data_IF_676406687382
#
_entry.id   IF_676406687382
#
_cell.length_a   1.000
_cell.length_b   1.000
_cell.length_c   1.000
_cell.angle_alpha   90.00
_cell.angle_beta   90.00
_cell.angle_gamma   90.00
#
_symmetry.space_group_name_H-M   'P 1'
#
loop_
_entity.id
_entity.type
_entity.pdbx_description
1 polymer ?
#
# COMPACT_ATOMS: atom_id res chain seq x y z
N UNK A 1 -27.20 8.68 4.33
CA UNK A 1 -25.33 9.33 4.80
C UNK A 1 -25.34 8.77 5.74
N UNK A 2 -24.09 7.49 5.61
CA UNK A 2 -23.38 6.57 6.57
C UNK A 2 -22.95 7.51 7.71
N UNK A 3 -23.36 7.09 8.85
CA UNK A 3 -23.04 7.46 9.81
C UNK A 3 -21.77 7.31 10.66
N UNK A 4 -20.94 6.19 10.52
CA UNK A 4 -19.63 6.08 10.73
C UNK A 4 -19.06 6.87 9.63
N UNK A 5 -19.13 7.21 8.33
CA UNK A 5 -18.34 8.51 7.54
C UNK A 5 -18.83 9.59 8.34
N UNK A 6 -19.70 9.90 8.80
CA UNK A 6 -19.78 11.52 9.24
C UNK A 6 -18.75 11.42 10.66
N UNK A 7 -18.88 10.65 11.49
CA UNK A 7 -18.18 10.78 12.27
C UNK A 7 -16.85 10.62 12.44
N UNK A 8 -15.89 9.73 11.48
CA UNK A 8 -14.85 9.84 11.05
C UNK A 8 -14.80 10.95 10.40
N UNK A 9 -14.96 11.33 9.54
CA UNK A 9 -14.88 12.59 8.74
C UNK A 9 -15.03 14.01 9.57
N UNK A 10 -15.77 13.94 10.45
CA UNK A 10 -16.07 15.35 11.71
C UNK A 10 -14.54 15.01 12.46
N UNK A 11 -14.38 14.29 13.13
CA UNK A 11 -13.27 14.01 13.66
C UNK A 11 -11.42 14.66 12.92
N UNK A 12 -11.88 14.40 11.67
CA UNK A 12 -10.62 14.08 10.96
C UNK A 12 -10.41 16.21 10.70
N UNK A 13 -11.66 16.80 10.34
CA UNK A 13 -11.97 18.30 10.24
C UNK A 13 -11.62 18.63 11.62
N UNK A 14 -12.01 18.07 12.65
CA UNK A 14 -11.61 18.84 14.12
C UNK A 14 -10.13 18.60 14.18
N UNK A 15 -9.42 17.91 13.83
CA UNK A 15 -7.72 17.45 14.58
C UNK A 15 -7.34 18.07 13.53
N UNK A 16 -7.46 18.29 11.82
CA UNK A 16 -6.91 19.57 11.20
C UNK A 16 -7.01 20.91 11.78
N UNK A 17 -8.39 21.37 12.04
CA UNK A 17 -8.58 23.00 12.51
C UNK A 17 -7.71 23.29 13.55
N UNK A 18 -7.46 22.01 14.25
CA UNK A 18 -6.73 22.30 16.05
C UNK A 18 -4.89 22.55 15.11
N UNK A 19 -4.60 21.26 14.80
CA UNK A 19 -3.10 21.56 13.98
C UNK A 19 -3.23 23.33 13.63
N UNK A 20 -4.04 23.76 12.67
CA UNK A 20 -4.33 24.85 11.67
C UNK A 20 -3.82 26.33 12.95
N UNK A 21 -4.78 26.14 14.14
CA UNK A 21 -4.68 27.04 14.82
C UNK A 21 -3.45 26.95 16.00
N UNK A 22 -3.03 25.68 16.49
CA UNK A 22 -2.03 25.88 17.34
C UNK A 22 -0.71 25.80 16.37
N UNK A 23 -0.02 25.56 15.10
CA UNK A 23 0.59 26.14 14.75
C UNK A 23 0.79 27.22 14.19
N UNK A 24 -0.23 28.49 14.20
CA UNK A 24 -0.90 29.72 14.12
C UNK A 24 -0.46 29.90 12.60
N UNK A 25 -1.33 28.85 11.68
CA UNK A 25 -0.86 28.83 10.05
C UNK A 25 -1.54 29.89 9.65
N UNK A 26 -0.96 30.79 8.93
CA UNK A 26 -1.22 32.15 8.04
C UNK A 26 -1.98 31.63 6.63
N UNK A 27 -2.86 32.80 6.72
CA UNK A 27 -3.66 32.46 5.02
C UNK A 27 -2.49 32.28 3.78
N UNK A 28 -1.40 32.59 3.93
CA UNK A 28 -0.19 32.53 2.72
C UNK A 28 0.44 30.78 2.67
N UNK A 29 0.27 30.03 3.94
CA UNK A 29 0.98 29.27 3.85
C UNK A 29 -0.42 27.90 3.88
N UNK A 30 -1.50 28.05 4.03
CA UNK A 30 -2.80 27.80 3.85
C UNK A 30 -3.07 27.63 2.18
N UNK A 31 -2.50 28.83 1.72
CA UNK A 31 -3.02 28.62 0.01
C UNK A 31 -1.55 27.80 -0.67
N UNK A 32 -0.10 27.74 0.01
CA UNK A 32 0.49 27.06 -0.16
C UNK A 32 0.64 25.70 -0.05
N UNK A 33 -0.62 24.96 1.36
CA UNK A 33 -0.50 23.76 1.54
C UNK A 33 -1.38 23.42 0.45
N UNK A 34 -3.06 24.05 0.11
CA UNK A 34 -3.49 23.89 -1.06
C UNK A 34 -3.25 23.76 -2.12
N UNK A 35 -2.24 24.41 -2.50
CA UNK A 35 -1.48 24.52 -4.09
C UNK A 35 -0.86 23.15 -4.35
N UNK A 36 0.10 22.73 -3.10
CA UNK A 36 0.68 21.55 -3.16
C UNK A 36 -0.23 20.06 -3.05
N UNK A 37 -1.61 20.20 -2.12
CA UNK A 37 -2.79 18.66 -2.91
C UNK A 37 -3.07 19.12 -4.07
N UNK A 38 -3.65 20.29 -4.59
CA UNK A 38 -3.38 20.34 -5.96
C UNK A 38 -2.80 19.39 -6.89
N UNK A 39 -1.20 19.73 -7.30
CA UNK A 39 -0.42 19.22 -7.53
C UNK A 39 -0.08 17.91 -7.77
N UNK A 40 -0.68 17.47 -6.45
CA UNK A 40 -0.23 15.87 -6.05
C UNK A 40 -1.56 15.18 -6.85
N UNK A 41 -2.85 15.89 -7.07
CA UNK A 41 -4.02 15.79 -7.78
C UNK A 41 -3.77 15.45 -9.05
N UNK A 42 -3.06 16.61 -9.33
CA UNK A 42 -2.75 16.70 -11.03
C UNK A 42 -1.71 15.33 -11.69
N UNK A 43 -1.04 15.01 -10.70
CA UNK A 43 0.42 14.13 -10.99
C UNK A 43 -0.80 12.88 -10.64
N UNK A 44 -1.55 12.65 -10.02
CA UNK A 44 -2.31 11.56 -9.80
C UNK A 44 -1.77 10.74 -8.42
N UNK A 45 -1.07 11.91 -7.47
CA UNK A 45 -0.76 10.80 -6.54
C UNK A 45 -0.97 11.01 -5.38
N UNK A 46 -2.29 11.84 -5.18
CA UNK A 46 -3.01 11.62 -3.86
C UNK A 46 -3.26 10.65 -3.04
N UNK A 47 -3.65 9.04 -4.06
CA UNK A 47 -3.01 8.19 -3.02
C UNK A 47 -2.08 7.22 -2.49
N UNK A 48 -0.92 7.72 -3.20
CA UNK A 48 0.18 7.23 -3.08
C UNK A 48 0.79 8.23 -1.54
N UNK A 49 0.24 9.23 -1.78
CA UNK A 49 0.53 10.54 -0.48
C UNK A 49 -0.32 9.47 0.72
N UNK A 50 -1.37 9.34 0.34
CA UNK A 50 -1.91 8.69 1.76
C UNK A 50 -2.09 7.54 1.95
N UNK A 51 -1.17 6.51 1.50
CA UNK A 51 -0.48 5.31 1.59
C UNK A 51 0.46 5.30 2.21
N UNK A 52 1.58 6.20 1.54
CA UNK A 52 2.88 6.94 2.49
C UNK A 52 3.09 7.26 4.09
N UNK A 53 1.92 8.05 4.03
CA UNK A 53 1.75 8.58 5.52
C UNK A 53 0.56 7.74 6.45
N UNK A 54 -0.51 7.31 5.88
CA UNK A 54 -1.60 6.75 6.77
C UNK A 54 -2.14 5.33 6.69
N UNK A 55 -1.83 5.22 5.84
CA UNK A 55 -1.63 3.36 5.74
C UNK A 55 -0.94 2.45 6.59
N UNK A 56 0.02 2.46 7.10
CA UNK A 56 0.51 1.52 8.31
C UNK A 56 0.08 1.68 9.44
N UNK A 57 -0.67 3.18 9.28
CA UNK A 57 -1.80 2.96 10.84
C UNK A 57 -3.27 1.98 11.01
N UNK A 58 -3.78 2.00 9.77
CA UNK A 58 -4.42 1.18 9.04
C UNK A 58 -4.57 -0.53 9.65
N UNK A 59 -2.85 -0.42 9.15
CA UNK A 59 -2.62 -2.13 9.02
C UNK A 59 -2.47 -2.52 10.11
N UNK A 60 -1.82 -1.37 11.36
CA UNK A 60 -1.15 -1.73 12.65
C UNK A 60 -2.75 -2.21 13.47
N UNK A 61 -4.02 -1.52 13.23
CA UNK A 61 -4.89 -1.51 13.73
C UNK A 61 -5.93 -2.96 12.89
N UNK A 62 -5.19 -3.09 11.92
CA UNK A 62 -6.05 -4.69 11.47
C UNK A 62 -5.60 -5.88 12.39
N UNK A 63 -3.75 -5.22 12.81
CA UNK A 63 -2.51 -6.32 13.35
C UNK A 63 -3.33 -6.87 14.40
N UNK A 64 -3.57 -5.81 15.45
CA UNK A 64 -4.29 -6.15 16.68
C UNK A 64 -5.66 -6.45 16.64
N UNK A 65 -6.37 -6.77 15.95
CA UNK A 65 -7.83 -7.36 15.47
C UNK A 65 -7.45 -8.80 14.79
N UNK A 66 -6.55 -9.14 13.97
CA UNK A 66 -6.32 -10.27 13.47
C UNK A 66 -5.70 -11.35 14.58
N UNK A 67 -5.80 -12.59 13.97
CA UNK A 67 -4.62 -13.54 14.53
C UNK A 67 -4.22 -14.06 13.23
N UNK A 68 -2.43 -14.32 13.59
CA UNK A 68 -2.14 -15.17 12.36
C UNK A 68 -0.32 -14.20 12.42
N UNK A 69 0.00 -14.65 11.00
CA UNK A 69 1.34 -13.85 10.39
C UNK A 69 0.89 -11.90 10.62
N UNK A 70 1.91 -11.46 10.48
CA UNK A 70 1.95 -10.08 10.95
C UNK A 70 1.75 -9.31 9.00
N UNK A 71 0.59 -8.63 9.60
CA UNK A 71 -0.03 -7.96 8.01
C UNK A 71 1.27 -6.29 7.93
N UNK A 72 1.00 -6.14 6.14
CA UNK A 72 1.51 -5.10 5.77
C UNK A 72 0.88 -4.13 4.88
N UNK A 73 1.28 -2.92 4.58
CA UNK A 73 0.71 -2.53 3.36
C UNK A 73 0.54 -3.39 2.39
N UNK A 74 -0.29 -3.06 1.54
CA UNK A 74 -0.56 -3.78 0.22
C UNK A 74 0.66 -2.69 -0.93
N UNK A 75 0.42 -1.25 -0.99
CA UNK A 75 0.69 -0.74 -1.52
C UNK A 75 0.32 -0.50 -2.77
N UNK A 76 0.25 0.65 -3.98
CA UNK A 76 0.01 0.80 -4.98
C UNK A 76 -0.20 -0.38 -6.36
N UNK A 77 0.86 -0.88 -5.90
CA UNK A 77 1.67 -1.83 -7.39
C UNK A 77 0.97 -3.62 -7.75
N UNK A 78 -0.09 -3.97 -6.84
CA UNK A 78 -0.66 -5.03 -6.56
C UNK A 78 -1.77 -4.93 -8.15
N UNK A 79 -1.77 -5.95 -8.84
CA UNK A 79 -2.28 -6.27 -9.98
C UNK A 79 -3.57 -7.70 -9.69
N UNK A 80 -4.85 -7.62 -9.72
CA UNK A 80 -4.72 -9.49 -9.73
C UNK A 80 -4.76 -9.56 -10.65
N UNK A 81 -4.95 -11.48 -10.92
CA UNK A 81 -5.15 -12.54 -11.66
C UNK A 81 -3.53 -12.69 -12.32
N UNK A 82 -2.12 -12.26 -11.64
CA UNK A 82 -0.74 -12.62 -11.72
C UNK A 82 -0.92 -14.13 -11.80
N UNK A 83 -0.09 -14.94 -13.21
CA UNK A 83 -0.11 -16.78 -13.42
C UNK A 83 0.30 -17.33 -12.56
N UNK A 84 -0.60 -18.18 -12.32
CA UNK A 84 0.24 -19.55 -11.40
C UNK A 84 1.36 -19.95 -11.62
N UNK A 85 2.53 -20.22 -10.91
CA UNK A 85 3.65 -20.57 -11.31
C UNK A 85 4.02 -21.86 -10.24
N UNK A 86 4.97 -22.63 -10.51
CA UNK A 86 5.45 -23.98 -9.80
C UNK A 86 6.81 -23.58 -10.17
N UNK A 87 7.65 -23.35 -8.90
CA UNK A 87 8.93 -22.70 -8.57
C UNK A 87 9.28 -22.12 -8.58
N UNK A 88 9.06 -21.12 -10.01
CA UNK A 88 10.07 -20.03 -10.00
C UNK A 88 9.28 -18.37 -10.56
N UNK A 89 9.32 -17.45 -10.25
CA UNK A 89 8.65 -16.71 -10.67
C UNK A 89 9.42 -15.97 -12.11
N UNK A 90 8.74 -15.45 -13.23
CA UNK A 90 9.84 -15.16 -14.12
C UNK A 90 10.18 -13.83 -14.15
N UNK A 91 11.17 -13.78 -14.42
CA UNK A 91 12.14 -12.35 -14.46
C UNK A 91 12.79 -12.17 -15.41
N UNK A 92 13.71 -11.31 -15.86
CA UNK A 92 14.54 -11.25 -17.25
C UNK A 92 16.42 -11.81 -16.99
N UNK A 93 16.56 -12.17 -17.84
CA UNK A 93 17.62 -12.97 -18.17
C UNK A 93 19.01 -12.07 -18.12
N UNK A 94 19.23 -11.26 -17.12
CA UNK A 94 20.55 -10.53 -16.99
C UNK A 94 21.45 -10.48 -15.86
N UNK A 95 22.20 -9.88 -16.15
CA UNK A 95 23.55 -10.17 -14.96
C UNK A 95 22.99 -8.89 -13.52
N UNK A 96 21.50 -7.95 -13.92
CA UNK A 96 21.56 -6.95 -12.64
C UNK A 96 20.68 -8.02 -11.68
N UNK A 97 20.53 -9.30 -11.53
CA UNK A 97 19.11 -10.00 -10.88
C UNK A 97 20.23 -11.13 -9.72
N UNK A 98 19.54 -10.48 -8.92
CA UNK A 98 20.24 -11.46 -7.79
C UNK A 98 19.10 -12.10 -7.15
N UNK A 99 19.58 -14.01 -6.97
CA UNK A 99 18.15 -15.08 -7.00
C UNK A 99 17.86 -15.02 -5.48
N UNK A 100 16.87 -14.93 -5.57
CA UNK A 100 15.90 -15.07 -4.42
C UNK A 100 14.91 -16.66 -4.05
N UNK A 101 15.36 -16.82 -2.84
CA UNK A 101 14.54 -18.34 -2.56
C UNK A 101 13.36 -18.44 -1.00
N UNK A 102 12.27 -18.31 -1.61
CA UNK A 102 11.62 -18.06 -0.38
C UNK A 102 10.39 -19.01 -0.49
N UNK A 103 10.71 -19.87 0.58
CA UNK A 103 10.16 -21.20 1.46
C UNK A 103 9.32 -21.09 2.53
N UNK A 104 8.10 -21.63 2.92
CA UNK A 104 7.43 -21.91 3.88
C UNK A 104 6.80 -22.54 3.93
N UNK A 105 5.06 -22.88 4.93
CA UNK A 105 3.90 -23.43 4.80
C UNK A 105 3.24 -22.54 5.65
N UNK A 106 1.89 -22.73 4.66
CA UNK A 106 0.44 -21.83 4.90
C UNK A 106 0.05 -22.56 6.01
N UNK A 107 -0.70 -22.06 7.39
CA UNK A 107 -1.14 -22.54 8.13
C UNK A 107 -2.48 -21.77 8.10
N UNK A 108 -3.45 -22.07 9.07
CA UNK A 108 -4.90 -21.51 10.12
C UNK A 108 -4.41 -21.44 11.20
N UNK A 109 -5.06 -20.03 11.41
CA UNK A 109 -4.73 -19.80 12.75
C UNK A 109 -5.04 -20.78 13.97
N UNK A 110 -5.65 -21.84 13.79
CA UNK A 110 -5.12 -23.04 14.75
C UNK A 110 -4.24 -24.08 14.89
N UNK A 111 -3.46 -23.70 13.48
CA UNK A 111 -2.31 -24.18 13.20
C UNK A 111 -2.10 -25.66 11.98
N UNK A 112 -3.65 -25.84 11.78
CA UNK A 112 -3.48 -26.99 11.01
C UNK A 112 -2.91 -26.11 9.49
N UNK A 113 -2.80 -27.23 8.46
CA UNK A 113 -1.93 -26.77 7.02
C UNK A 113 -3.14 -26.64 6.25
N UNK A 114 -2.94 -25.17 5.90
CA UNK A 114 -3.98 -24.83 4.67
C UNK A 114 -4.07 -25.09 3.39
N UNK A 115 -4.72 -26.52 3.67
CA UNK A 115 -4.13 -27.32 1.80
C UNK A 115 -5.06 -26.14 0.63
N UNK A 116 -4.35 -26.10 -0.36
CA UNK A 116 -4.71 -25.35 -1.90
C UNK A 116 -4.94 -24.04 -1.24
N UNK A 117 -3.92 -23.20 -0.45
CA UNK A 117 -3.64 -21.74 -0.46
C UNK A 117 -3.34 -21.63 -1.33
N UNK A 118 -3.40 -20.25 -1.65
CA UNK A 118 -2.35 -19.82 -2.99
C UNK A 118 -2.21 -18.32 -2.17
N UNK A 119 -0.55 -18.01 -2.89
CA UNK A 119 0.14 -17.06 -2.36
C UNK A 119 0.45 -16.61 -3.32
N UNK A 120 -0.22 -15.17 -3.20
CA UNK A 120 0.17 -13.91 -4.86
C UNK A 120 1.33 -13.07 -4.12
N UNK A 121 1.91 -13.44 -5.10
CA UNK A 121 3.23 -12.45 -4.73
C UNK A 121 3.66 -11.32 -5.76
N UNK A 122 4.03 -10.11 -5.53
CA UNK A 122 4.42 -9.23 -6.51
C UNK A 122 5.45 -8.61 -6.28
N UNK A 123 7.15 -8.43 -6.32
CA UNK A 123 8.20 -7.31 -6.41
C UNK A 123 8.64 -6.53 -7.30
N UNK A 124 9.44 -5.51 -7.24
CA UNK A 124 9.99 -4.86 -8.08
C UNK A 124 11.31 -5.63 -8.78
N UNK A 125 11.41 -5.24 -10.07
CA UNK A 125 12.86 -5.19 -10.64
C UNK A 125 14.08 -4.32 -9.90
N UNK A 126 14.96 -4.76 -10.34
CA UNK A 126 16.12 -4.04 -9.77
C UNK A 126 16.48 -2.36 -9.48
N UNK A 127 15.79 -2.29 -10.80
CA UNK A 127 15.70 -0.75 -11.04
C UNK A 127 14.16 -0.16 -9.94
N UNK A 128 13.44 -1.22 -9.36
CA UNK A 128 12.21 -0.45 -8.30
C UNK A 128 11.48 -0.27 -9.48
N UNK A 129 10.83 -0.40 -10.48
CA UNK A 129 9.81 -1.13 -11.51
C UNK A 129 8.66 -1.82 -11.26
N UNK A 130 7.96 -2.14 -11.17
CA UNK A 130 6.76 -2.96 -11.74
C UNK A 130 5.90 -3.39 -12.85
N UNK A 131 5.80 -4.22 -12.54
CA UNK A 131 5.38 -5.46 -13.75
C UNK A 131 3.65 -4.63 -13.97
N UNK A 132 3.70 -3.87 -14.91
CA UNK A 132 1.84 -3.54 -15.64
C UNK A 132 1.88 -1.90 -15.02
N UNK A 133 2.60 -1.60 -14.38
CA UNK A 133 2.55 0.00 -13.95
C UNK A 133 3.78 0.46 -14.77
N UNK A 134 4.76 0.41 -14.99
CA UNK A 134 5.87 0.52 -15.87
C UNK A 134 5.75 0.62 -16.93
N UNK A 135 6.41 1.26 -17.85
CA UNK A 135 6.92 1.13 -19.40
C UNK A 135 7.56 0.03 -19.57
N UNK A 136 7.14 -0.53 -20.39
CA UNK A 136 8.30 -1.89 -21.01
C UNK A 136 8.41 -2.92 -20.18
N UNK A 137 7.32 -2.83 -19.07
CA UNK A 137 7.58 -4.23 -18.51
C UNK A 137 6.40 -5.18 -18.73
N UNK A 138 6.51 -6.74 -19.16
CA UNK A 138 5.13 -7.39 -19.49
C UNK A 138 4.71 -7.83 -18.15
N UNK A 139 3.31 -8.09 -18.18
CA UNK A 139 2.40 -8.80 -17.60
C UNK A 139 2.19 -10.64 -16.76
N UNK A 140 2.84 -11.00 -17.76
CA UNK A 140 2.98 -12.25 -18.16
C UNK A 140 4.53 -12.89 -17.86
#
# INVERSE_FOLDING_TARGET
MNERVKQVASALVDAIQKTLTEQRVTEEEWRAGVGYMMKLAEAKEMALLLDAFFNHTIVDLKAQATRGSTPAIQGPYFLEGAPVVAGALKTYEDDSHHPLVIRGAVRTDDGAPAAGAVIDVWHSTPDGKYSGFHDQIPTD
#
